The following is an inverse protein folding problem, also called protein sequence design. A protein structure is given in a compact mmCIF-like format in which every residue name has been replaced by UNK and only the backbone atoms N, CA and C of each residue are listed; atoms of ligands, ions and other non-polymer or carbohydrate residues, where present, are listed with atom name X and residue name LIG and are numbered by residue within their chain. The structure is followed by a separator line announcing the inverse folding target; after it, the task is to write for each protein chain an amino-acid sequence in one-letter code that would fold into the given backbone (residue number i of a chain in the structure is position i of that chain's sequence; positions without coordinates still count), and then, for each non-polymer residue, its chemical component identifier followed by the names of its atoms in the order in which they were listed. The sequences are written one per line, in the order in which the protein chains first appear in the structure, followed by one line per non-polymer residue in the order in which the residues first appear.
data_IF_515326142713
#
_entry.id   IF_515326142713
#
_cell.length_a   1.000
_cell.length_b   1.000
_cell.length_c   1.000
_cell.angle_alpha   90.00
_cell.angle_beta   90.00
_cell.angle_gamma   90.00
#
_symmetry.space_group_name_H-M   'P 1'
#
loop_
_entity.id
_entity.type
_entity.pdbx_description
1 polymer ?
#
# COMPACT_ATOMS: atom_id res chain seq x y z
N UNK A 1 34.41 -21.92 -2.77
CA UNK A 1 34.44 -20.44 -3.51
C UNK A 1 33.40 -20.15 -4.88
N UNK A 2 34.50 -20.66 -5.66
CA UNK A 2 33.90 -20.17 -7.19
C UNK A 2 32.85 -20.24 -7.77
N UNK A 3 31.90 -21.91 -6.90
CA UNK A 3 30.68 -22.55 -6.87
C UNK A 3 29.87 -21.34 -6.84
N UNK A 4 29.53 -20.94 -5.39
CA UNK A 4 28.95 -20.07 -4.31
C UNK A 4 28.77 -18.67 -5.06
N UNK A 5 30.07 -18.27 -5.85
CA UNK A 5 29.49 -16.79 -6.92
C UNK A 5 29.28 -17.56 -7.95
N UNK A 6 29.10 -18.49 -8.58
CA UNK A 6 28.18 -18.54 -10.06
C UNK A 6 27.30 -18.55 -10.02
N UNK A 7 26.66 -19.83 -8.76
CA UNK A 7 25.02 -19.68 -8.08
C UNK A 7 24.54 -18.50 -7.74
N UNK A 8 25.43 -17.38 -7.02
CA UNK A 8 24.89 -16.32 -6.72
C UNK A 8 24.26 -15.89 -8.26
N UNK A 9 25.69 -15.13 -9.05
CA UNK A 9 25.11 -14.90 -10.22
C UNK A 9 24.11 -15.44 -11.27
N UNK A 10 24.15 -16.74 -11.37
CA UNK A 10 22.67 -17.56 -11.84
C UNK A 10 21.48 -17.17 -11.48
N UNK A 11 21.57 -17.13 -10.18
CA UNK A 11 20.03 -16.58 -9.25
C UNK A 11 19.74 -15.20 -9.49
N UNK A 12 20.94 -13.96 -9.52
CA UNK A 12 20.46 -12.86 -9.87
C UNK A 12 19.69 -12.80 -11.20
N UNK A 13 20.47 -13.84 -12.31
CA UNK A 13 20.12 -13.68 -13.50
C UNK A 13 18.93 -14.19 -13.47
N UNK A 14 18.90 -14.91 -13.00
CA UNK A 14 17.07 -16.04 -12.81
C UNK A 14 15.91 -14.79 -12.77
N UNK A 15 16.12 -13.83 -11.86
CA UNK A 15 15.33 -12.62 -11.81
C UNK A 15 14.50 -12.66 -13.23
N UNK A 16 15.15 -12.59 -14.28
CA UNK A 16 14.65 -11.88 -15.64
C UNK A 16 13.34 -12.98 -16.01
N UNK A 17 13.70 -14.63 -15.28
CA UNK A 17 12.48 -15.40 -15.59
C UNK A 17 11.43 -15.49 -14.45
N UNK A 18 11.50 -14.60 -13.54
CA UNK A 18 10.14 -14.56 -12.66
C UNK A 18 9.58 -13.95 -13.43
N UNK A 19 8.34 -14.36 -13.45
CA UNK A 19 6.55 -13.88 -13.94
C UNK A 19 6.21 -12.46 -13.18
N UNK A 20 6.62 -12.37 -11.82
CA UNK A 20 6.09 -11.43 -10.89
C UNK A 20 7.12 -9.87 -11.19
N UNK A 21 7.96 -10.33 -11.74
CA UNK A 21 8.39 -9.27 -12.29
C UNK A 21 7.94 -8.06 -13.41
N UNK A 22 7.48 -8.92 -14.09
CA UNK A 22 6.92 -8.19 -15.29
C UNK A 22 4.86 -8.16 -14.44
N UNK A 23 4.49 -8.80 -13.89
CA UNK A 23 3.52 -8.76 -13.66
C UNK A 23 2.93 -7.26 -12.74
N UNK A 24 4.15 -7.51 -11.68
CA UNK A 24 4.55 -5.95 -11.04
C UNK A 24 4.25 -4.80 -11.36
N UNK A 25 4.86 -4.58 -13.03
CA UNK A 25 4.48 -3.71 -13.14
C UNK A 25 3.87 -3.12 -14.24
N UNK A 26 2.99 -4.42 -14.42
CA UNK A 26 1.83 -4.54 -15.16
C UNK A 26 0.84 -3.32 -14.27
N UNK A 27 0.74 -4.25 -13.11
CA UNK A 27 0.08 -3.64 -11.83
C UNK A 27 0.07 -2.59 -11.66
N UNK A 28 1.13 -1.97 -11.71
CA UNK A 28 1.55 -0.73 -11.32
C UNK A 28 0.92 0.05 -12.18
N UNK A 29 1.15 0.01 -13.48
CA UNK A 29 0.15 0.87 -14.56
C UNK A 29 -0.95 1.17 -14.72
N UNK A 30 -1.46 -0.12 -14.59
CA UNK A 30 -3.12 -0.62 -14.42
C UNK A 30 -3.53 0.58 -13.13
N UNK A 31 -2.69 0.45 -12.13
CA UNK A 31 -3.31 0.82 -10.86
C UNK A 31 -3.43 2.45 -11.13
N UNK A 32 -2.42 2.63 -11.87
CA UNK A 32 -2.07 4.53 -11.70
C UNK A 32 -3.13 4.66 -13.01
N UNK A 33 -3.55 4.10 -13.75
CA UNK A 33 -4.69 4.24 -15.06
C UNK A 33 -6.02 4.37 -13.85
N UNK A 34 -6.46 2.90 -13.97
CA UNK A 34 -7.34 3.69 -12.63
C UNK A 34 -7.75 4.60 -11.94
N UNK A 35 -6.38 4.94 -11.28
CA UNK A 35 -6.59 5.99 -10.18
C UNK A 35 -6.94 7.13 -11.04
N UNK A 36 -6.27 7.64 -11.94
CA UNK A 36 -7.13 8.86 -12.69
C UNK A 36 -8.36 8.69 -13.83
N UNK A 37 -8.24 7.53 -14.30
CA UNK A 37 -9.72 7.26 -13.99
C UNK A 37 -11.07 8.04 -13.06
N UNK A 38 -10.66 7.40 -12.23
CA UNK A 38 -11.45 7.81 -10.74
C UNK A 38 -11.36 9.13 -10.08
N UNK A 39 -9.62 9.98 -10.53
CA UNK A 39 -9.81 11.28 -10.67
C UNK A 39 -10.56 12.26 -11.25
N UNK A 40 -10.42 11.67 -12.57
CA UNK A 40 -10.99 12.48 -13.49
C UNK A 40 -12.68 12.59 -13.42
N UNK A 41 -13.16 11.33 -13.17
CA UNK A 41 -14.35 11.07 -12.84
C UNK A 41 -15.14 12.17 -11.38
N UNK A 42 -14.44 12.35 -10.63
CA UNK A 42 -14.79 12.46 -9.24
C UNK A 42 -14.93 13.93 -9.12
N UNK A 43 -13.36 14.51 -10.00
CA UNK A 43 -12.96 16.31 -9.92
C UNK A 43 -12.44 16.37 -11.35
N UNK A 44 -12.84 15.98 -12.17
CA UNK A 44 -12.84 16.65 -13.35
C UNK A 44 -11.44 17.10 -13.85
N UNK A 45 -10.42 16.61 -13.00
CA UNK A 45 -8.74 16.95 -12.90
C UNK A 45 -8.10 15.43 -12.75
N UNK A 46 -6.81 15.67 -13.17
CA UNK A 46 -5.54 14.56 -12.71
C UNK A 46 -5.03 15.42 -11.67
N UNK A 47 -5.30 14.48 -10.20
CA UNK A 47 -4.00 15.08 -8.93
C UNK A 47 -3.18 14.77 -9.32
N UNK A 48 -2.58 13.37 -10.00
CA UNK A 48 -0.94 13.05 -9.90
C UNK A 48 -0.86 12.14 -10.92
N UNK A 49 0.44 12.63 -11.30
CA UNK A 49 1.07 11.47 -12.83
C UNK A 49 0.45 10.08 -12.61
N UNK A 50 0.04 9.51 -13.62
CA UNK A 50 -0.25 7.78 -13.79
C UNK A 50 0.98 7.51 -13.48
N UNK A 51 2.02 7.74 -14.06
CA UNK A 51 3.63 7.55 -13.08
C UNK A 51 4.25 7.00 -11.84
N UNK A 52 2.85 7.46 -10.93
CA UNK A 52 3.28 7.86 -9.36
C UNK A 52 2.98 6.01 -8.92
N UNK A 53 2.71 5.44 -9.50
CA UNK A 53 2.17 4.14 -9.00
C UNK A 53 3.57 3.11 -9.08
N UNK A 54 4.25 3.26 -10.53
CA UNK A 54 5.38 2.61 -11.27
C UNK A 54 6.71 3.30 -10.38
N UNK A 55 6.84 4.87 -10.16
CA UNK A 55 7.70 5.19 -8.83
C UNK A 55 7.75 4.31 -7.48
N UNK A 56 6.42 4.60 -6.99
CA UNK A 56 6.24 4.02 -5.83
C UNK A 56 6.43 2.54 -5.83
N UNK A 57 6.22 1.61 -6.55
CA UNK A 57 7.11 0.22 -7.00
C UNK A 57 8.22 0.45 -6.55
N UNK A 58 9.18 1.03 -7.08
CA UNK A 58 10.77 1.11 -6.88
C UNK A 58 11.32 1.79 -5.82
N UNK A 59 10.43 1.80 -4.96
CA UNK A 59 10.75 2.51 -3.30
C UNK A 59 11.56 2.08 -2.31
N UNK A 60 11.35 1.69 -1.59
CA UNK A 60 12.13 1.20 0.04
C UNK A 60 12.15 0.15 -0.24
N UNK A 61 11.39 -0.86 -1.29
CA UNK A 61 11.13 -2.06 -1.45
C UNK A 61 12.99 -2.95 -1.49
N UNK A 62 13.79 -2.45 -1.99
CA UNK A 62 14.82 -2.73 -2.48
C UNK A 62 15.70 -2.75 -1.03
N UNK A 63 15.36 -1.92 -0.45
CA UNK A 63 16.28 -1.73 0.83
C UNK A 63 15.60 -2.58 1.69
N UNK A 64 14.51 -2.99 1.48
CA UNK A 64 13.40 -4.22 2.25
C UNK A 64 14.52 -5.12 2.12
N UNK A 65 14.58 -5.72 0.59
CA UNK A 65 15.08 -7.02 -0.04
C UNK A 65 16.12 -7.13 0.30
N UNK A 66 17.06 -6.19 0.32
CA UNK A 66 18.61 -6.15 0.52
C UNK A 66 18.49 -6.43 1.96
N UNK A 67 18.26 -6.50 3.22
CA UNK A 67 18.40 -6.60 4.59
C UNK A 67 17.30 -7.90 4.68
N UNK A 68 16.94 -8.28 3.86
CA UNK A 68 15.70 -9.40 4.31
C UNK A 68 16.37 -10.69 3.41
N UNK A 69 17.33 -10.46 2.76
CA UNK A 69 18.23 -10.95 1.88
C UNK A 69 19.20 -11.55 2.50
N UNK A 70 19.79 -10.68 3.44
CA UNK A 70 21.14 -11.06 4.14
C UNK A 70 20.25 -11.59 5.08
N UNK A 71 19.29 -11.49 5.91
CA UNK A 71 19.00 -12.10 7.31
C UNK A 71 18.86 -13.88 6.98
N UNK A 72 17.78 -13.96 5.34
CA UNK A 72 17.33 -14.96 5.54
C UNK A 72 18.07 -16.55 4.69
N UNK A 73 19.59 -15.16 4.33
CA UNK A 73 20.83 -16.31 3.96
C UNK A 73 21.28 -16.64 5.09
N UNK A 74 21.64 -15.55 6.02
CA UNK A 74 22.60 -16.17 7.31
C UNK A 74 21.81 -17.22 8.14
N UNK A 75 20.60 -16.80 7.89
CA UNK A 75 19.63 -17.54 9.22
C UNK A 75 19.39 -19.33 8.20
N UNK A 76 19.55 -19.38 6.90
CA UNK A 76 19.68 -20.57 6.16
C UNK A 76 18.38 -21.00 5.69
N UNK A 77 16.75 -19.88 5.79
CA UNK A 77 15.38 -20.17 5.64
C UNK A 77 15.31 -20.58 4.09
N UNK A 78 15.83 -21.88 3.83
CA UNK A 78 15.76 -22.65 2.47
C UNK A 78 14.18 -23.04 2.35
N UNK A 79 13.54 -22.71 0.94
CA UNK A 79 12.26 -22.74 0.63
C UNK A 79 12.18 -23.63 -0.03
N UNK A 80 11.29 -24.92 -0.16
CA UNK A 80 10.75 -25.84 -1.65
C UNK A 80 10.89 -24.24 -2.65
N UNK A 81 10.92 -25.44 -3.64
CA UNK A 81 11.08 -24.88 -5.23
C UNK A 81 9.56 -24.58 -5.58
N UNK A 82 8.61 -25.51 -5.00
CA UNK A 82 7.31 -25.71 -5.12
C UNK A 82 6.64 -24.50 -4.35
N UNK A 83 7.48 -24.62 -3.11
CA UNK A 83 6.22 -23.07 -2.22
C UNK A 83 6.98 -21.95 -2.97
N UNK A 84 8.13 -21.87 -3.40
CA UNK A 84 8.15 -20.43 -4.49
C UNK A 84 7.09 -19.86 -5.21
N UNK A 85 7.05 -21.07 -6.01
CA UNK A 85 6.41 -21.24 -7.05
C UNK A 85 4.78 -20.93 -6.96
N UNK A 86 4.01 -21.61 -5.72
CA UNK A 86 2.79 -21.41 -5.17
C UNK A 86 2.74 -20.34 -4.87
N UNK A 87 3.35 -19.14 -4.10
CA UNK A 87 2.96 -18.01 -3.51
C UNK A 87 3.33 -17.37 -4.75
N UNK A 88 3.91 -17.57 -5.60
CA UNK A 88 4.13 -16.31 -7.24
C UNK A 88 2.74 -16.19 -7.69
N UNK A 89 2.42 -17.87 -7.75
CA UNK A 89 0.79 -18.16 -8.62
C UNK A 89 -0.24 -17.48 -7.52
N UNK A 90 -0.35 -17.45 -6.33
CA UNK A 90 -1.00 -17.06 -5.57
C UNK A 90 -1.12 -15.40 -5.53
N UNK A 91 -0.06 -14.77 -5.57
CA UNK A 91 0.46 -13.71 -5.63
C UNK A 91 -0.15 -13.14 -6.71
N UNK A 92 0.02 -13.87 -7.93
CA UNK A 92 -0.83 -13.35 -9.50
C UNK A 92 -2.38 -13.39 -9.18
N UNK A 93 -2.98 -14.71 -8.47
CA UNK A 93 -4.17 -14.34 -8.71
C UNK A 93 -4.73 -13.65 -7.73
N UNK A 94 -4.25 -13.45 -6.48
CA UNK A 94 -4.76 -12.16 -5.57
C UNK A 94 -4.91 -10.75 -6.27
N UNK A 95 -3.23 -10.53 -7.10
CA UNK A 95 -3.20 -9.64 -8.07
C UNK A 95 -4.31 -8.81 -8.63
N UNK A 96 -4.97 -10.05 -9.33
CA UNK A 96 -6.02 -9.67 -10.74
C UNK A 96 -7.39 -9.26 -10.09
N UNK A 97 -7.94 -9.12 -8.58
CA UNK A 97 -8.72 -8.24 -7.60
C UNK A 97 -8.32 -7.15 -7.66
N UNK A 98 -7.10 -6.66 -8.13
CA UNK A 98 -6.70 -4.80 -8.13
C UNK A 98 -7.02 -4.34 -6.68
N UNK A 99 -7.02 -4.82 -5.85
CA UNK A 99 -7.29 -4.63 -4.69
C UNK A 99 -5.70 -4.88 -3.86
N UNK A 100 -4.85 -3.63 -3.99
CA UNK A 100 -3.32 -3.83 -3.56
C UNK A 100 -3.28 -4.38 -1.77
N UNK A 101 -4.41 -4.04 -0.92
CA UNK A 101 -4.84 -4.38 0.47
C UNK A 101 -3.98 -5.79 0.28
N UNK A 102 -4.78 -6.96 -0.51
CA UNK A 102 -4.72 -8.18 -0.33
C UNK A 102 -3.63 -8.80 -0.86
N UNK A 103 -2.80 -7.76 -1.22
CA UNK A 103 -1.12 -8.22 -2.00
C UNK A 103 0.06 -8.04 -0.16
N UNK A 104 -0.82 -8.04 0.81
CA UNK A 104 -0.45 -8.02 2.07
C UNK A 104 0.73 -9.49 2.13
N UNK A 105 1.36 -9.95 2.82
CA UNK A 105 2.26 -11.26 2.69
C UNK A 105 1.31 -12.55 3.53
N UNK A 106 0.71 -11.61 4.27
CA UNK A 106 -0.51 -12.56 5.68
C UNK A 106 -1.01 -13.13 4.44
N UNK A 107 -1.67 -12.33 2.70
CA UNK A 107 -2.64 -13.14 2.05
C UNK A 107 -1.97 -14.00 1.31
N UNK A 108 -0.72 -13.74 0.87
CA UNK A 108 0.07 -14.29 -0.30
C UNK A 108 0.87 -15.62 0.55
N UNK A 109 1.73 -15.33 1.48
CA UNK A 109 2.43 -16.49 2.08
C UNK A 109 1.51 -16.88 2.87
N UNK A 110 0.77 -16.33 3.95
CA UNK A 110 -0.18 -17.17 4.84
C UNK A 110 -0.97 -18.16 4.39
N UNK A 111 -1.48 -17.49 2.68
CA UNK A 111 -2.66 -18.14 2.25
C UNK A 111 -2.18 -19.34 1.67
N UNK A 112 -0.88 -18.99 1.36
CA UNK A 112 0.12 -20.67 0.34
C UNK A 112 0.11 -21.25 1.60
N UNK A 113 0.86 -21.28 2.95
CA UNK A 113 0.84 -21.85 4.00
C UNK A 113 -0.81 -22.58 4.23
N UNK A 114 -1.68 -21.83 4.91
CA UNK A 114 -3.12 -22.51 4.80
C UNK A 114 -3.46 -23.69 3.97
N UNK A 115 -3.26 -23.30 2.89
CA UNK A 115 -3.37 -24.37 1.68
C UNK A 115 -2.64 -25.49 1.37
N UNK A 116 -1.23 -25.56 1.68
CA UNK A 116 -1.05 -26.49 1.84
C UNK A 116 -0.96 -27.23 2.99
N UNK A 117 -1.07 -26.97 4.16
CA UNK A 117 -1.75 -27.77 5.37
C UNK A 117 -3.76 -28.19 4.95
N UNK A 118 -4.06 -27.58 4.15
CA UNK A 118 -5.37 -28.26 3.66
C UNK A 118 -5.39 -29.48 2.91
N UNK A 119 -4.11 -28.86 1.66
CA UNK A 119 -3.88 -30.38 0.93
C UNK A 119 -3.18 -31.25 1.70
N UNK A 120 -2.31 -30.89 2.17
CA UNK A 120 -1.88 -31.80 3.32
C UNK A 120 -2.47 -32.71 4.22
N UNK A 121 -3.73 -32.67 4.35
CA UNK A 121 -4.63 -33.45 5.30
C UNK A 121 -5.39 -34.33 4.36
N UNK A 122 -5.77 -33.89 2.94
CA UNK A 122 -6.61 -34.70 1.96
C UNK A 122 -5.65 -35.65 1.32
N UNK A 123 -4.67 -36.09 1.46
CA UNK A 123 -3.80 -37.17 0.89
C UNK A 123 -3.37 -36.75 -0.52
N UNK A 124 -3.65 -35.86 -1.00
CA UNK A 124 -3.14 -35.56 -2.43
C UNK A 124 -2.03 -34.70 -2.53
N UNK A 125 -1.05 -34.86 -1.42
CA UNK A 125 0.15 -34.44 -1.40
C UNK A 125 1.46 -34.88 -1.69
N UNK A 126 1.00 -36.10 -1.36
CA UNK A 126 2.49 -37.39 -1.67
C UNK A 126 2.95 -37.06 -2.65
N UNK A 127 2.12 -37.02 -4.36
CA UNK A 127 2.83 -37.07 -5.39
C UNK A 127 2.88 -35.45 -5.85
N UNK A 128 2.61 -34.41 -5.49
CA UNK A 128 3.03 -33.21 -5.94
C UNK A 128 3.85 -32.44 -5.00
N UNK A 129 3.76 -33.09 -3.13
CA UNK A 129 4.59 -31.69 -2.69
C UNK A 129 5.10 -33.00 -1.62
N UNK A 130 6.03 -33.83 -2.15
CA UNK A 130 7.00 -34.27 -0.74
C UNK A 130 7.50 -33.48 -0.06
N UNK A 131 7.69 -32.77 0.19
CA UNK A 131 8.73 -31.86 1.30
C UNK A 131 7.65 -30.86 1.59
N UNK A 132 6.36 -31.06 1.55
CA UNK A 132 5.33 -30.46 2.26
C UNK A 132 5.33 -29.83 3.93
N UNK A 133 5.46 -30.65 4.69
CA UNK A 133 5.66 -30.95 6.23
C UNK A 133 6.67 -29.49 6.30
N UNK A 134 7.92 -30.24 5.84
CA UNK A 134 8.89 -29.02 6.00
C UNK A 134 9.13 -27.31 5.20
N UNK A 135 8.51 -27.49 4.93
CA UNK A 135 8.15 -26.51 3.44
C UNK A 135 7.18 -25.23 4.28
N UNK A 136 6.09 -25.74 5.22
CA UNK A 136 5.10 -24.98 6.31
C UNK A 136 5.85 -23.98 7.25
N UNK A 137 6.98 -24.68 8.31
CA UNK A 137 7.74 -24.30 8.62
C UNK A 137 9.04 -22.89 8.35
N UNK A 138 9.30 -23.16 7.08
CA UNK A 138 10.54 -22.48 6.60
C UNK A 138 9.54 -21.08 6.02
N UNK A 139 8.36 -21.68 5.28
CA UNK A 139 7.47 -20.26 5.06
C UNK A 139 6.83 -19.65 5.75
N UNK A 140 6.33 -20.16 7.03
CA UNK A 140 5.98 -19.73 8.28
C UNK A 140 6.79 -18.57 8.86
N UNK A 141 8.31 -18.81 8.84
CA UNK A 141 9.94 -18.12 9.47
C UNK A 141 9.61 -16.71 8.10
N UNK A 142 9.62 -17.56 7.23
CA UNK A 142 9.53 -16.32 5.95
C UNK A 142 8.26 -15.42 5.78
N UNK A 143 7.30 -15.85 6.03
CA UNK A 143 5.70 -14.79 6.24
C UNK A 143 6.16 -13.43 7.31
N UNK A 144 7.17 -14.57 8.54
CA UNK A 144 7.82 -12.65 9.39
C UNK A 144 8.20 -11.47 8.89
N UNK A 145 9.17 -12.52 8.29
CA UNK A 145 10.33 -11.47 7.64
C UNK A 145 9.68 -10.32 6.91
N UNK A 146 8.87 -11.00 5.97
CA UNK A 146 8.00 -10.35 4.75
C UNK A 146 6.69 -9.17 5.57
N UNK A 147 6.25 -9.80 7.03
CA UNK A 147 5.23 -8.59 7.43
C UNK A 147 6.14 -7.45 8.01
N UNK A 148 7.14 -8.16 9.07
CA UNK A 148 8.35 -7.17 9.60
C UNK A 148 8.48 -5.87 8.59
N UNK A 149 8.65 -6.46 6.99
CA UNK A 149 9.09 -5.63 6.56
C UNK A 149 7.94 -4.64 5.37
N UNK A 150 7.23 -5.29 5.59
CA UNK A 150 5.65 -4.43 5.35
C UNK A 150 5.61 -3.80 6.07
N UNK A 151 5.53 -3.96 7.75
CA UNK A 151 4.84 -3.17 8.54
C UNK A 151 5.96 -1.86 8.65
N UNK A 152 7.16 -1.96 8.31
CA UNK A 152 7.80 -0.87 8.07
C UNK A 152 7.83 -0.19 7.03
N UNK A 153 7.75 -0.60 5.70
CA UNK A 153 7.30 0.29 4.51
C UNK A 153 6.41 0.56 4.76
N UNK A 154 5.10 0.76 5.52
CA UNK A 154 3.92 0.97 5.76
C UNK A 154 4.67 2.62 6.71
N UNK A 155 5.39 2.31 7.78
CA UNK A 155 5.82 3.21 8.37
C UNK A 155 6.57 4.37 7.89
N UNK A 156 7.52 4.05 6.80
CA UNK A 156 8.46 4.72 5.97
C UNK A 156 7.43 5.54 5.14
N UNK A 157 6.10 5.17 4.45
CA UNK A 157 4.98 5.92 3.25
C UNK A 157 4.44 6.85 4.11
N UNK A 158 4.54 7.14 5.44
CA UNK A 158 3.61 8.49 6.17
C UNK A 158 4.30 9.69 4.83
N UNK A 159 5.11 10.39 4.81
CA UNK A 159 5.10 10.91 3.86
C UNK A 159 4.34 11.07 2.07
N UNK A 160 4.02 9.88 2.07
CA UNK A 160 3.94 9.63 0.43
C UNK A 160 2.43 10.67 0.31
N UNK A 161 2.03 10.50 -1.22
CA UNK A 161 0.53 11.54 -1.43
C UNK A 161 -0.29 10.55 -1.27
N UNK A 162 -1.79 10.77 -0.55
CA UNK A 162 -2.95 10.39 -1.02
C UNK A 162 -3.90 10.83 -2.09
N UNK A 163 -4.50 10.40 -2.83
CA UNK A 163 -5.54 10.63 -3.92
C UNK A 163 -6.79 10.77 -3.12
N UNK A 164 -7.12 12.22 -3.51
CA UNK A 164 -8.51 12.50 -2.87
C UNK A 164 -9.85 11.95 -3.43
N UNK A 165 -10.60 11.13 -3.05
CA UNK A 165 -12.11 10.83 -3.39
C UNK A 165 -13.56 11.11 -3.03
N UNK A 166 -14.45 11.31 -3.48
CA UNK A 166 -15.69 11.80 -3.64
C UNK A 166 -16.95 10.53 -3.19
N UNK A 167 -17.52 10.39 -1.83
CA UNK A 167 -17.87 9.12 -1.65
C UNK A 167 -19.21 9.55 -0.73
N UNK A 168 -20.61 8.90 -1.59
CA UNK A 168 -21.84 9.11 -0.77
C UNK A 168 -21.76 8.25 0.80
N UNK A 169 -22.17 9.32 1.76
CA UNK A 169 -22.71 9.25 2.90
C UNK A 169 -23.77 7.79 3.36
N UNK A 170 -23.45 7.66 4.13
CA UNK A 170 -25.17 6.43 4.95
C UNK A 170 -26.53 7.70 4.39
N UNK A 171 -26.01 9.06 4.43
CA UNK A 171 -26.89 9.67 4.83
C UNK A 171 -27.18 10.47 3.74
N UNK A 172 -26.54 9.85 1.75
CA UNK A 172 -26.78 10.49 1.09
C UNK A 172 -26.09 11.82 0.48
N UNK A 173 -25.93 12.28 1.73
CA UNK A 173 -24.32 13.48 1.31
C UNK A 173 -23.21 13.09 1.30
N UNK A 174 -22.33 13.77 0.11
CA UNK A 174 -21.27 13.74 -0.48
C UNK A 174 -20.42 14.33 0.81
N UNK A 175 -19.39 13.45 1.17
CA UNK A 175 -18.09 13.46 1.17
C UNK A 175 -16.95 13.40 1.07
N UNK A 176 -16.08 13.99 1.46
CA UNK A 176 -14.28 13.69 0.75
C UNK A 176 -14.05 12.36 1.71
N UNK A 177 -12.99 11.88 0.78
CA UNK A 177 -12.46 10.87 1.67
C UNK A 177 -10.80 10.64 1.36
N UNK A 178 -9.63 10.65 1.65
CA UNK A 178 -8.57 10.26 1.37
C UNK A 178 -8.01 8.48 0.88
N UNK A 179 -7.75 8.64 0.03
CA UNK A 179 -7.55 7.14 -0.57
C UNK A 179 -5.79 6.87 -0.89
N UNK A 180 -5.20 6.14 0.22
CA UNK A 180 -3.76 6.19 0.03
C UNK A 180 -3.28 4.49 -0.59
N UNK A 181 -2.56 4.24 -1.98
CA UNK A 181 -2.28 3.03 -1.29
C UNK A 181 -0.83 3.11 -2.38
N UNK A 182 -0.66 2.02 -2.47
CA UNK A 182 0.94 1.69 -2.31
C UNK A 182 1.36 0.73 -3.28
N UNK A 183 2.36 0.11 -3.85
CA UNK A 183 2.95 -1.22 -4.12
C UNK A 183 4.49 -1.04 -3.88
N UNK A 184 4.86 -2.03 -3.10
CA UNK A 184 6.59 -2.56 -3.23
C UNK A 184 7.05 -3.43 -4.05
N UNK A 185 8.13 -3.29 -4.89
CA UNK A 185 9.10 -4.56 -5.13
C UNK A 185 9.89 -4.72 -4.12
N UNK A 186 10.09 -6.01 -3.54
CA UNK A 186 10.85 -6.60 -2.57
C UNK A 186 11.79 -7.75 -2.75
N UNK A 187 12.73 -7.30 -4.09
CA UNK A 187 13.03 -8.12 -4.56
C UNK A 187 14.56 -9.05 -3.20
N UNK A 188 14.09 -10.39 -3.03
CA UNK A 188 15.14 -11.09 -1.86
C UNK A 188 15.88 -12.36 -2.44
N UNK A 189 16.88 -12.29 -2.11
CA UNK A 189 17.80 -13.48 -2.75
C UNK A 189 17.41 -14.57 -1.55
N UNK A 190 16.98 -15.90 -2.00
CA UNK A 190 16.95 -16.92 -1.54
C UNK A 190 17.57 -18.16 -1.75
N UNK A 191 17.47 -19.23 -0.19
CA UNK A 191 18.03 -20.29 -0.43
C UNK A 191 16.79 -20.94 -1.38
N UNK A 192 16.95 -21.65 -2.20
CA UNK A 192 15.50 -22.74 -2.84
C UNK A 192 16.23 -24.05 -2.71
N UNK A 193 15.64 -25.15 -2.69
CA UNK A 193 15.93 -26.57 -3.08
C UNK A 193 15.90 -27.05 -4.50
N UNK A 194 16.61 -27.82 -4.83
CA UNK A 194 16.94 -28.19 -5.99
C UNK A 194 18.30 -27.51 -7.11
N UNK A 195 19.25 -27.47 -6.26
CA UNK A 195 20.25 -26.78 -6.91
C UNK A 195 21.95 -27.37 -6.51
N UNK A 196 22.88 -27.17 -6.93
CA UNK A 196 23.91 -27.78 -7.05
C UNK A 196 24.96 -27.46 -5.74
N UNK A 197 24.54 -26.68 -4.43
CA UNK A 197 25.24 -26.20 -3.69
C UNK A 197 24.71 -27.54 -2.34
N UNK A 198 25.84 -27.99 -1.77
CA UNK A 198 25.57 -29.12 -0.90
C UNK A 198 25.06 -28.51 0.78
N UNK A 199 24.24 -28.50 1.35
CA UNK A 199 24.41 -28.79 2.82
C UNK A 199 25.46 -28.99 3.52
N UNK A 200 26.02 -27.61 4.49
CA UNK A 200 26.96 -27.99 5.53
C UNK A 200 26.48 -27.98 6.71
N UNK A 201 27.74 -27.88 7.86
CA UNK A 201 26.93 -28.33 9.03
C UNK A 201 26.08 -27.87 10.09
N UNK A 202 26.21 -25.99 9.23
CA UNK A 202 25.59 -24.98 10.12
C UNK A 202 24.27 -24.61 9.10
N UNK A 203 24.36 -24.95 8.12
CA UNK A 203 23.71 -24.28 7.17
C UNK A 203 23.19 -25.16 5.92
N UNK A 204 21.75 -25.11 5.69
CA UNK A 204 20.95 -24.44 6.19
C UNK A 204 20.10 -24.88 7.79
N UNK A 205 19.69 -23.44 8.32
CA UNK A 205 18.96 -24.30 9.56
C UNK A 205 17.82 -24.65 9.37
N UNK A 206 17.07 -24.80 8.58
CA UNK A 206 15.87 -25.35 8.28
C UNK A 206 15.90 -25.92 6.90
N UNK A 207 16.50 -27.60 6.72
CA UNK A 207 16.85 -27.82 5.29
C UNK A 207 15.21 -28.54 4.53
N UNK A 208 15.62 -27.69 3.44
CA UNK A 208 14.49 -28.46 2.05
C UNK A 208 15.17 -29.32 1.25
N UNK A 209 15.39 -30.39 1.80
CA UNK A 209 15.87 -31.30 0.38
C UNK A 209 17.74 -30.82 0.44
N UNK A 210 18.34 -32.33 -0.43
CA UNK A 210 20.08 -32.16 -0.55
C UNK A 210 20.92 -31.56 -1.14
N UNK A 211 20.17 -30.58 -2.09
CA UNK A 211 20.97 -29.65 -2.77
C UNK A 211 20.20 -28.10 -2.89
N UNK A 212 20.89 -26.75 -2.85
CA UNK A 212 20.78 -25.80 -2.89
C UNK A 212 20.62 -24.90 -4.01
N UNK A 213 20.04 -23.96 -4.19
CA UNK A 213 20.48 -22.84 -5.21
C UNK A 213 19.98 -21.21 -4.54
N UNK A 214 20.10 -20.11 -5.12
CA UNK A 214 19.97 -18.94 -4.81
C UNK A 214 19.22 -18.09 -5.70
N UNK A 215 18.25 -18.02 -5.54
CA UNK A 215 17.00 -17.63 -6.29
C UNK A 215 16.94 -15.90 -5.95
N UNK A 216 17.00 -15.12 -6.69
CA UNK A 216 16.48 -13.48 -6.66
C UNK A 216 14.80 -13.50 -7.05
N UNK A 217 13.97 -13.66 -5.72
CA UNK A 217 12.49 -13.89 -5.99
C UNK A 217 11.83 -12.25 -5.90
N UNK A 218 11.41 -11.91 -6.49
CA UNK A 218 10.96 -10.43 -6.88
C UNK A 218 9.21 -10.55 -5.90
N UNK A 219 9.23 -10.66 -4.67
CA UNK A 219 8.03 -10.41 -4.05
C UNK A 219 7.03 -9.12 -4.23
N UNK A 220 6.14 -8.79 -4.25
CA UNK A 220 4.95 -7.81 -4.78
C UNK A 220 4.47 -7.55 -3.19
N UNK A 221 4.71 -6.57 -2.62
CA UNK A 221 4.02 -6.16 -1.45
C UNK A 221 2.91 -5.07 -1.85
N UNK A 222 1.54 -5.35 -1.28
CA UNK A 222 0.99 -3.79 -1.37
C UNK A 222 0.03 -3.25 -0.27
N UNK A 223 0.13 -2.43 -0.21
CA UNK A 223 -1.06 -1.27 0.44
C UNK A 223 -1.87 -0.79 0.59
N UNK A 224 -3.00 -0.41 0.69
CA UNK A 224 -4.76 0.22 0.27
C UNK A 224 -5.43 0.88 1.88
N UNK A 225 -5.78 1.98 1.94
CA UNK A 225 -6.32 2.16 2.98
C UNK A 225 -7.06 3.38 2.91
N UNK A 226 -8.20 3.66 2.75
CA UNK A 226 -9.35 5.09 3.06
C UNK A 226 -9.75 5.28 3.87
N UNK A 227 -9.39 6.29 4.69
CA UNK A 227 -9.57 7.16 5.50
C UNK A 227 -10.78 8.61 5.25
N UNK A 228 -12.17 8.67 5.95
CA UNK A 228 -12.19 10.11 6.12
C UNK A 228 -12.71 11.22 6.89
N UNK A 229 -11.95 10.54 8.05
CA UNK A 229 -11.23 11.73 9.11
C UNK A 229 -10.29 11.35 9.97
N UNK A 230 -9.33 10.57 9.65
CA UNK A 230 -7.76 10.68 10.56
C UNK A 230 -7.04 11.01 9.05
N UNK A 231 -5.94 11.75 8.89
CA UNK A 231 -5.06 12.35 8.10
C UNK A 231 -4.34 10.17 7.80
N UNK A 232 -4.15 10.49 6.29
CA UNK A 232 -3.54 9.41 6.01
C UNK A 232 -1.88 9.52 6.85
N UNK A 233 -1.15 10.28 6.75
CA UNK A 233 -0.34 9.90 7.82
C UNK A 233 -0.22 9.19 9.10
N UNK A 234 -1.20 9.72 9.35
CA UNK A 234 -0.95 9.45 10.97
C UNK A 234 -2.05 7.90 11.32
N UNK A 235 -3.01 7.59 10.03
CA UNK A 235 -3.93 6.01 9.88
C UNK A 235 -2.53 5.37 9.47
N UNK A 236 -1.12 5.83 8.54
CA UNK A 236 0.10 4.64 8.40
C UNK A 236 0.62 4.72 9.44
N UNK A 237 0.53 5.34 10.17
CA UNK A 237 2.07 5.05 11.45
C UNK A 237 0.87 3.95 12.43
N UNK A 238 -0.10 3.96 12.55
CA UNK A 238 -1.08 3.72 13.58
C UNK A 238 -0.71 1.86 12.77
N UNK A 239 -1.13 1.80 11.66
CA UNK A 239 -1.85 0.36 10.86
C UNK A 239 -0.22 -0.13 10.94
N UNK A 240 0.93 0.39 10.91
CA UNK A 240 2.50 0.14 10.89
C UNK A 240 2.62 -1.10 11.86
N UNK A 241 2.78 0.17 12.82
CA UNK A 241 2.92 -0.81 14.24
C UNK A 241 2.01 -1.61 14.56
N UNK A 242 0.60 -1.97 13.95
CA UNK A 242 -0.10 -2.96 14.61
C UNK A 242 0.17 -4.50 13.37
N UNK A 243 1.22 -3.88 12.41
CA UNK A 243 1.00 -4.78 11.40
C UNK A 243 2.42 -5.54 11.90
N UNK A 244 3.83 -4.71 12.66
CA UNK A 244 4.85 -4.99 13.73
C UNK A 244 4.42 -5.93 14.36
N UNK A 245 3.47 -5.79 15.29
CA UNK A 245 3.41 -6.34 16.70
C UNK A 245 2.58 -7.52 16.08
N UNK A 246 1.77 -7.88 14.70
CA UNK A 246 1.19 -8.93 14.28
C UNK A 246 2.74 -9.85 13.92
N UNK A 247 3.46 -9.26 12.84
CA UNK A 247 4.93 -10.16 13.04
C UNK A 247 5.53 -10.11 14.05
N UNK A 248 5.25 -10.15 15.41
CA UNK A 248 6.01 -10.34 16.13
C UNK A 248 5.49 -11.70 16.62
N UNK A 249 4.00 -11.84 16.96
CA UNK A 249 3.03 -12.72 17.39
C UNK A 249 3.24 -14.06 16.51
N UNK A 250 2.89 -13.53 14.93
CA UNK A 250 3.47 -14.69 13.69
C UNK A 250 5.36 -15.38 14.18
N UNK A 251 5.65 -14.27 14.75
CA UNK A 251 7.34 -14.97 14.86
C UNK A 251 7.18 -15.94 15.71
N UNK A 252 6.82 -15.67 16.67
CA UNK A 252 6.59 -16.67 18.09
C UNK A 252 6.12 -17.80 17.37
N UNK A 253 5.03 -17.85 17.11
CA UNK A 253 4.19 -18.93 16.40
C UNK A 253 4.68 -19.96 15.82
N UNK A 254 5.58 -19.47 14.28
CA UNK A 254 6.47 -19.84 13.54
C UNK A 254 7.61 -20.42 14.54
N UNK A 255 8.62 -19.85 14.89
CA UNK A 255 9.71 -20.28 15.98
C UNK A 255 9.30 -21.34 16.64
N UNK A 256 7.92 -21.76 17.52
CA UNK A 256 7.72 -22.85 17.91
C UNK A 256 7.03 -23.66 16.77
N UNK A 257 6.54 -23.61 15.83
CA UNK A 257 6.20 -24.24 14.80
C UNK A 257 7.18 -24.99 14.10
N UNK A 258 8.69 -24.95 14.33
CA UNK A 258 9.87 -25.21 13.88
C UNK A 258 9.83 -26.97 14.98
N UNK A 259 9.43 -27.00 15.76
CA UNK A 259 9.66 -28.54 16.78
C UNK A 259 7.62 -29.03 16.72
N UNK A 260 6.74 -28.06 16.58
CA UNK A 260 5.37 -28.54 16.78
C UNK A 260 4.77 -27.87 15.42
N UNK A 261 4.97 -28.52 14.36
CA UNK A 261 4.34 -28.54 12.74
C UNK A 261 3.26 -27.93 12.65
N UNK A 262 2.35 -28.26 13.26
CA UNK A 262 0.52 -27.48 13.44
C UNK A 262 0.79 -26.15 13.60
N UNK A 263 1.90 -25.79 14.47
CA UNK A 263 1.69 -24.33 15.01
C UNK A 263 2.09 -23.23 13.69
N UNK A 264 3.20 -24.09 12.65
CA UNK A 264 2.97 -23.15 11.66
C UNK A 264 2.00 -22.78 10.67
N UNK A 265 0.96 -23.69 10.60
CA UNK A 265 0.16 -23.71 9.61
C UNK A 265 -0.91 -22.80 10.21
N UNK A 266 -1.16 -22.41 11.91
CA UNK A 266 -1.81 -21.36 13.02
C UNK A 266 -1.21 -20.66 12.68
N UNK A 267 0.24 -19.80 12.42
CA UNK A 267 1.02 -18.68 12.15
C UNK A 267 0.35 -18.30 11.16
N UNK A 268 0.33 -18.80 9.54
CA UNK A 268 -0.74 -18.54 8.36
C UNK A 268 -1.73 -18.13 8.36
N UNK A 269 -2.66 -19.13 9.25
CA UNK A 269 -4.27 -18.09 9.81
C UNK A 269 -4.24 -17.34 10.65
N UNK A 270 -3.30 -16.70 11.43
CA UNK A 270 -3.16 -15.88 12.58
C UNK A 270 -2.43 -14.92 11.69
N UNK A 271 -1.71 -14.76 10.68
CA UNK A 271 -1.75 -13.64 10.01
C UNK A 271 -2.63 -12.80 9.18
N UNK A 272 -3.48 -13.75 8.05
CA UNK A 272 -4.35 -13.51 7.39
C UNK A 272 -5.67 -12.81 8.58
N UNK A 273 -6.28 -13.81 9.05
CA UNK A 273 -6.98 -13.30 10.34
C UNK A 273 -6.86 -11.71 11.19
N UNK A 274 -5.29 -11.51 11.84
CA UNK A 274 -4.97 -10.85 12.80
C UNK A 274 -4.74 -9.00 11.20
N UNK A 275 -4.25 -9.84 9.79
CA UNK A 275 -4.36 -8.37 9.08
C UNK A 275 -5.71 -8.01 8.68
N UNK A 276 -6.77 -8.98 8.86
CA UNK A 276 -8.55 -8.44 8.13
C UNK A 276 -8.70 -7.61 9.63
N UNK A 277 -8.13 -8.25 10.98
CA UNK A 277 -9.00 -7.34 12.27
C UNK A 277 -8.21 -6.05 12.14
N UNK A 278 -6.74 -5.60 11.79
CA UNK A 278 -6.45 -4.42 11.99
C UNK A 278 -7.02 -3.41 10.71
N UNK A 279 -7.39 -4.23 9.63
CA UNK A 279 -8.11 -3.42 8.97
C UNK A 279 -9.24 -3.12 9.06
N UNK A 280 -10.27 -4.06 9.45
CA UNK A 280 -11.21 -3.91 10.03
C UNK A 280 -11.61 -3.17 10.89
N UNK A 281 -10.87 -2.81 11.71
CA UNK A 281 -10.67 -2.39 12.89
C UNK A 281 -10.60 -0.69 12.91
N UNK A 282 -9.63 -0.48 12.00
CA UNK A 282 -9.34 0.62 11.43
C UNK A 282 -10.43 1.44 10.94
N UNK A 283 -11.48 0.98 9.86
CA UNK A 283 -12.27 1.32 8.80
C UNK A 283 -13.09 1.59 9.67
N UNK A 284 -13.48 1.27 11.38
CA UNK A 284 -14.76 0.80 11.85
C UNK A 284 -14.62 1.91 12.80
N UNK A 285 -13.07 1.60 13.28
CA UNK A 285 -13.01 3.56 14.34
C UNK A 285 -13.40 4.68 13.60
N UNK A 286 -12.29 4.82 12.26
CA UNK A 286 -12.62 5.50 11.26
C UNK A 286 -14.18 6.26 11.26
N UNK A 287 -14.80 5.44 10.71
CA UNK A 287 -16.08 5.73 10.50
C UNK A 287 -17.08 6.19 11.43
N UNK A 288 -17.05 5.98 12.74
CA UNK A 288 -17.32 5.88 13.92
C UNK A 288 -17.34 7.45 14.13
N UNK A 289 -16.36 8.36 13.45
CA UNK A 289 -16.21 9.65 13.69
C UNK A 289 -16.49 10.35 12.56
N UNK A 290 -17.41 11.82 13.32
CA UNK A 290 -17.61 12.19 12.27
C UNK A 290 -16.56 12.86 10.92
N UNK A 291 -17.10 12.72 9.64
CA UNK A 291 -15.46 12.99 8.44
C UNK A 291 -15.56 14.43 8.63
N UNK A 292 -13.87 14.18 8.28
CA UNK A 292 -13.09 15.41 8.52
C UNK A 292 -13.46 16.27 7.29
N UNK A 293 -13.55 15.67 5.86
CA UNK A 293 -13.76 16.74 4.72
C UNK A 293 -15.70 16.37 4.53
N UNK A 294 -16.37 16.66 4.99
CA UNK A 294 -18.00 16.66 5.05
C UNK A 294 -17.80 18.17 4.91
N UNK A 295 -19.27 18.32 4.05
CA UNK A 295 -19.87 20.13 4.28
C UNK A 295 -19.34 21.21 5.47
N UNK A 296 -19.18 21.89 5.71
CA UNK A 296 -19.05 22.55 7.05
C UNK A 296 -20.02 23.86 6.71
N UNK A 297 -20.74 24.11 7.87
CA UNK A 297 -21.51 25.61 8.09
C UNK A 297 -21.07 26.53 7.51
N UNK A 298 -19.38 26.72 8.18
CA UNK A 298 -18.84 27.92 7.83
C UNK A 298 -17.93 28.21 7.01
N UNK A 299 -17.69 26.95 5.90
CA UNK A 299 -17.33 27.90 4.85
C UNK A 299 -17.28 26.40 3.66
N UNK A 300 -16.18 26.11 2.85
CA UNK A 300 -15.97 25.18 1.78
C UNK A 300 -14.37 24.82 1.98
N UNK A 301 -14.64 23.06 2.45
CA UNK A 301 -13.62 22.21 2.85
C UNK A 301 -12.95 21.54 1.56
N UNK A 302 -11.59 21.95 1.86
CA UNK A 302 -10.55 21.60 0.80
C UNK A 302 -10.12 20.04 0.82
N UNK A 303 -10.64 19.33 -0.08
CA UNK A 303 -10.53 17.77 0.02
C UNK A 303 -8.90 17.33 -0.61
N UNK A 304 -8.68 18.24 -1.64
CA UNK A 304 -7.08 17.90 -1.98
C UNK A 304 -6.46 19.09 -2.61
N UNK A 305 -5.27 18.94 -2.61
CA UNK A 305 -4.28 20.12 -3.53
C UNK A 305 -3.68 19.52 -4.90
N UNK A 306 -4.03 19.91 -5.43
CA UNK A 306 -3.11 19.67 -6.72
C UNK A 306 -1.79 20.55 -6.70
N UNK A 307 -0.53 19.07 -6.83
CA UNK A 307 0.99 19.34 -6.67
C UNK A 307 1.23 20.29 -8.02
N UNK A 308 2.55 21.41 -7.56
CA UNK A 308 2.69 22.53 -8.18
C UNK A 308 1.80 23.56 -8.47
N UNK A 309 0.74 23.56 -7.54
CA UNK A 309 -0.56 24.45 -7.95
C UNK A 309 -0.24 25.75 -7.06
N UNK A 310 -0.89 27.22 -7.50
CA UNK A 310 -0.60 28.33 -6.40
C UNK A 310 -1.43 27.47 -5.22
N UNK A 311 -2.16 27.16 -5.00
CA UNK A 311 -2.45 26.68 -3.79
C UNK A 311 -1.63 25.90 -3.03
N UNK A 312 -0.80 25.16 -3.38
CA UNK A 312 0.19 24.19 -2.54
C UNK A 312 1.50 25.54 -2.26
N UNK A 313 1.76 26.33 -2.91
CA UNK A 313 2.75 27.47 -2.92
C UNK A 313 2.52 28.36 -1.89
N UNK A 314 1.03 28.57 -1.42
CA UNK A 314 0.19 29.48 -0.70
C UNK A 314 0.07 28.26 0.55
N UNK A 315 0.69 26.99 0.86
CA UNK A 315 0.85 26.41 1.98
C UNK A 315 -0.56 25.89 2.33
N UNK A 316 -1.72 25.67 1.60
CA UNK A 316 -3.24 25.79 1.64
C UNK A 316 -2.96 23.63 2.38
N UNK A 317 -3.94 23.11 2.48
CA UNK A 317 -3.81 21.90 3.18
C UNK A 317 -5.16 21.20 3.53
N UNK A 318 -5.00 19.65 2.99
CA UNK A 318 -6.30 19.10 2.80
C UNK A 318 -6.60 18.67 4.15
N UNK A 319 -8.01 19.28 4.38
CA UNK A 319 -8.88 19.42 5.78
C UNK A 319 -8.73 20.53 6.02
N UNK A 320 -8.15 21.85 5.65
CA UNK A 320 -8.25 23.00 5.69
C UNK A 320 -9.44 23.30 5.40
N UNK A 321 -10.66 25.01 6.12
CA UNK A 321 -11.57 25.29 5.78
C UNK A 321 -11.31 26.38 5.38
N UNK A 322 -12.27 26.73 3.84
CA UNK A 322 -11.96 28.41 3.15
C UNK A 322 -13.11 28.93 4.04
N UNK A 323 -13.19 30.24 4.46
CA UNK A 323 -14.59 30.80 5.67
C UNK A 323 -14.77 31.99 4.45
N UNK A 324 -13.69 32.77 4.02
CA UNK A 324 -13.64 33.87 3.05
C UNK A 324 -12.89 33.89 2.03
N UNK A 325 -13.20 34.55 0.59
CA UNK A 325 -12.35 34.88 -0.16
C UNK A 325 -12.46 36.24 -0.49
N UNK A 326 -11.31 37.05 -0.28
CA UNK A 326 -11.86 38.50 -0.53
C UNK A 326 -12.39 39.28 0.42
N UNK A 327 -12.55 38.61 1.26
CA UNK A 327 -13.19 39.64 2.45
C UNK A 327 -14.53 38.82 2.36
N UNK A 328 -14.81 38.57 1.26
CA UNK A 328 -16.38 37.91 1.30
C UNK A 328 -16.28 36.34 2.05
N UNK A 329 -17.46 36.11 2.79
CA UNK A 329 -18.35 34.37 3.32
C UNK A 329 -18.20 33.57 2.32
N UNK A 330 -17.86 32.22 1.89
CA UNK A 330 -17.52 31.34 0.89
C UNK A 330 -18.49 29.49 1.23
N UNK A 331 -19.56 29.46 0.83
CA UNK A 331 -19.80 28.36 1.39
C UNK A 331 -20.17 27.05 0.21
N UNK A 332 -20.25 27.81 -0.83
CA UNK A 332 -20.13 26.73 -1.88
C UNK A 332 -18.70 27.27 -2.86
N UNK A 333 -18.12 26.19 -3.85
CA UNK A 333 -16.95 26.19 -4.81
C UNK A 333 -17.20 27.14 -6.18
N UNK A 334 -18.35 27.25 -6.25
CA UNK A 334 -19.17 28.61 -7.09
C UNK A 334 -18.98 29.77 -6.33
N UNK A 335 -18.92 29.98 -5.12
CA UNK A 335 -19.14 31.16 -4.52
C UNK A 335 -17.64 31.89 -4.60
N UNK A 336 -17.06 30.90 -4.07
CA UNK A 336 -15.30 30.60 -3.73
C UNK A 336 -15.10 31.04 -5.54
N UNK A 337 -14.90 30.04 -6.01
CA UNK A 337 -14.11 31.12 -7.67
C UNK A 337 -14.80 32.29 -8.41
N UNK A 338 -15.88 32.86 -8.08
CA UNK A 338 -16.55 34.15 -8.42
C UNK A 338 -15.51 34.99 -7.61
N UNK A 339 -15.93 35.00 -6.12
CA UNK A 339 -15.31 35.95 -5.71
C UNK A 339 -13.50 36.30 -6.25
N UNK A 340 -13.19 35.25 -6.16
CA UNK A 340 -11.79 35.21 -6.99
C UNK A 340 -11.77 35.66 -8.00
N UNK A 341 -12.52 35.46 -9.26
CA UNK A 341 -12.58 36.41 -10.09
C UNK A 341 -12.52 38.15 -10.36
N UNK A 342 -13.22 38.10 -9.13
CA UNK A 342 -13.75 39.62 -9.27
C UNK A 342 -12.45 40.33 -8.65
N UNK A 343 -11.32 39.92 -8.38
CA UNK A 343 -9.84 40.28 -7.70
C UNK A 343 -9.26 39.69 -8.13
N UNK A 344 -8.55 39.75 -9.77
CA UNK A 344 -7.86 38.82 -10.46
C UNK A 344 -6.37 38.91 -10.47
N UNK A 345 -5.84 40.17 -9.29
CA UNK A 345 -4.19 40.13 -9.58
C UNK A 345 -3.80 39.98 -7.96
N UNK A 346 -4.74 39.48 -6.91
CA UNK A 346 -4.38 39.07 -5.63
C UNK A 346 -5.57 38.52 -4.93
N UNK A 347 -5.23 37.08 -4.34
CA UNK A 347 -6.18 36.40 -3.44
C UNK A 347 -6.06 36.50 -2.31
N UNK A 348 -7.29 36.66 -1.00
CA UNK A 348 -6.77 37.18 0.29
C UNK A 348 -8.15 35.63 0.52
N UNK A 349 -7.18 35.02 1.33
CA UNK A 349 -7.82 33.93 1.73
C UNK A 349 -8.56 33.87 4.18
N UNK A 350 -9.01 33.85 4.25
CA UNK A 350 -9.45 33.36 5.89
C UNK A 350 -9.33 31.74 6.04
N UNK A 351 -8.66 31.04 6.72
CA UNK A 351 -8.48 29.76 6.25
C UNK A 351 -8.36 28.96 7.79
N UNK A 352 -9.33 28.48 8.41
CA UNK A 352 -9.42 27.41 9.55
C UNK A 352 -8.23 26.01 9.22
N UNK A 353 -8.09 26.52 10.12
CA UNK A 353 -6.26 25.02 10.27
C UNK A 353 -6.90 24.25 10.73
N UNK A 354 -6.25 22.75 11.09
CA UNK A 354 -5.78 21.51 11.53
C UNK A 354 -6.36 21.87 13.38
N UNK A 355 -5.62 23.04 13.62
CA UNK A 355 -5.85 22.97 15.27
C UNK A 355 -6.98 24.19 15.56
N UNK A 356 -7.95 24.31 14.59
CA UNK A 356 -9.49 25.34 14.89
C UNK A 356 -9.01 26.81 14.66
N UNK A 357 -7.99 27.38 14.57
CA UNK A 357 -7.38 28.32 14.82
C UNK A 357 -7.68 29.04 12.98
N UNK A 358 -8.09 30.39 13.03
CA UNK A 358 -8.04 31.22 11.33
C UNK A 358 -7.02 31.98 10.82
N UNK A 359 -6.39 31.46 9.85
CA UNK A 359 -5.37 31.84 9.55
C UNK A 359 -5.33 32.84 8.13
N UNK A 360 -4.56 33.38 8.11
CA UNK A 360 -4.75 34.44 6.78
C UNK A 360 -3.75 33.68 5.51
N UNK A 361 -4.11 33.41 4.32
CA UNK A 361 -3.35 33.26 3.16
C UNK A 361 -3.77 33.88 2.24
N UNK A 362 -2.51 34.71 1.59
CA UNK A 362 -2.24 35.52 0.23
C UNK A 362 -1.63 35.31 -0.45
N UNK A 363 -2.17 35.40 -1.82
CA UNK A 363 -0.85 35.13 -3.18
C UNK A 363 -1.42 35.73 -3.81
N UNK A 364 -0.58 35.95 -5.27
CA UNK A 364 -0.87 36.76 -6.32
C UNK A 364 -1.09 35.72 -7.52
N UNK A 365 -2.00 35.98 -8.26
CA UNK A 365 -2.87 35.51 -9.39
C UNK A 365 -2.22 36.16 -10.41
N UNK A 366 -1.23 35.83 -11.00
CA UNK A 366 -0.57 35.96 -12.45
C UNK A 366 -1.97 35.74 -13.40
N UNK A 367 -1.70 36.73 -14.55
CA UNK A 367 -2.72 36.67 -16.01
C UNK A 367 -2.79 35.49 -16.84
N UNK A 368 -1.46 35.07 -17.15
CA UNK A 368 -1.51 33.83 -17.77
C UNK A 368 -1.38 32.38 -17.67
N UNK A 369 -1.75 32.13 -16.34
CA UNK A 369 -2.25 30.98 -15.06
C UNK A 369 -3.59 30.62 -15.41
N UNK A 370 -4.01 29.16 -15.94
CA UNK A 370 -5.47 28.93 -15.62
C UNK A 370 -5.93 29.61 -14.28
N UNK A 371 -7.05 30.01 -14.55
CA UNK A 371 -7.86 30.62 -13.22
C UNK A 371 -7.95 30.03 -12.48
N UNK A 372 -7.69 28.64 -11.61
CA UNK A 372 -7.70 27.83 -10.92
C UNK A 372 -6.74 27.42 -9.59
N UNK A 373 -7.02 27.90 -8.70
CA UNK A 373 -5.99 27.96 -7.53
C UNK A 373 -5.16 26.55 -6.77
N UNK A 374 -5.83 25.61 -7.68
CA UNK A 374 -5.63 24.07 -7.81
C UNK A 374 -6.46 23.49 -6.44
N UNK A 375 -7.41 24.04 -6.02
CA UNK A 375 -8.24 23.22 -4.82
C UNK A 375 -8.77 22.57 -5.46
N UNK A 376 -9.22 21.41 -4.66
CA UNK A 376 -10.31 20.48 -4.88
C UNK A 376 -11.33 20.14 -3.63
N UNK A 377 -12.73 20.71 -3.75
CA UNK A 377 -13.80 20.61 -2.89
C UNK A 377 -15.00 19.63 -2.88
N UNK A 378 -15.29 19.50 -2.22
CA UNK A 378 -16.71 18.65 -1.72
C UNK A 378 -17.90 19.20 -2.79
N UNK A 379 -17.88 18.87 -3.96
CA UNK A 379 -19.25 18.78 -4.65
C UNK A 379 -20.37 17.78 -4.60
N UNK A 380 -21.69 18.14 -4.92
CA UNK A 380 -22.27 17.08 -5.52
C UNK A 380 -22.07 16.36 -6.93
N UNK A 381 -22.13 15.08 -6.99
CA UNK A 381 -22.11 14.14 -8.00
C UNK A 381 -23.71 14.52 -8.79
N UNK A 382 -23.07 15.49 -10.00
CA UNK A 382 -24.43 15.70 -11.21
C UNK A 382 -24.82 17.26 -10.84
N UNK A 383 -23.87 17.92 -10.06
CA UNK A 383 -24.50 19.69 -10.74
C UNK A 383 -23.32 20.29 -11.30
N UNK A 384 -22.21 19.69 -11.61
CA UNK A 384 -21.05 20.51 -12.86
C UNK A 384 -21.36 19.76 -14.03
N UNK A 385 -22.13 19.05 -14.08
CA UNK A 385 -22.61 18.46 -15.68
C UNK A 385 -23.61 19.40 -16.27
N UNK A 386 -24.66 19.76 -15.59
CA UNK A 386 -25.44 20.70 -15.63
C UNK A 386 -24.48 22.41 -15.40
N UNK A 387 -24.02 22.68 -15.81
CA UNK A 387 -22.90 24.01 -15.14
C UNK A 387 -22.06 24.29 -16.74
N UNK A 388 -21.62 22.99 -17.32
CA UNK A 388 -20.90 23.42 -18.23
C UNK A 388 -21.60 23.48 -19.66
N UNK A 389 -23.35 23.43 -19.34
CA UNK A 389 -23.74 23.61 -20.38
C UNK A 389 -25.07 24.96 -20.52
N UNK A 390 -24.73 25.64 -19.99
CA UNK A 390 -25.67 26.72 -19.50
C UNK A 390 -24.74 27.79 -20.00
#
# INVERSE_FOLDING_TARGET
MATWGLELLEGIAAVWRQPLLYYGVLLAIVAGWRRVKRERRDFHVRVHHPWQEWRGLWTWGWAAGAVLSVVAISAGVALPREAVWMVTALTVVIGFTMEARLLSPAYTVGGAIVLLGLIGQSGMVSDLFPDGPTAGAALALFLTLLLAAEGWLILRSQNGTASPQLVKSKRGMTIGMQWTQRFWFVPIVLPVSGGALPPVSWWPLLPAGDGYSFWLVPFLLGFSQRRQHVMPPEAAHEEGRRVLRLALLVALLAVVGIWYLPLAFVAGAVAIIGREWIAFSGHRADRARPPRFARHSQGVVIVGVLPGSKAEKMGLQIGEIIMKANGVHVRTEAEFYEELQRNRAFCKLDVIGHNGEVRFVQGALYEDEHHELGLLFVHNRGASASEAVS
#
